data_IF_644657829222
#
_entry.id   IF_644657829222
#
_cell.length_a   1.000
_cell.length_b   1.000
_cell.length_c   1.000
_cell.angle_alpha   90.00
_cell.angle_beta   90.00
_cell.angle_gamma   90.00
#
_symmetry.space_group_name_H-M   'P 1'
#
loop_
_entity.id
_entity.type
_entity.pdbx_description
1 polymer ?
#
# COMPACT_ATOMS: atom_id res chain seq x y z
N UNK A 1 -4.35 -14.97 12.39
CA UNK A 1 -5.34 -13.94 13.23
C UNK A 1 -4.81 -12.71 12.97
N UNK A 2 -4.06 -12.21 13.73
CA UNK A 2 -3.12 -11.08 13.82
C UNK A 2 -2.88 -10.33 12.66
N UNK A 3 -1.95 -11.24 11.90
CA UNK A 3 -1.73 -10.16 10.34
C UNK A 3 -3.71 -9.64 10.03
N UNK A 4 -4.46 -10.60 9.81
CA UNK A 4 -5.54 -10.39 9.43
C UNK A 4 -6.01 -9.15 9.88
N UNK A 5 -6.08 -9.16 11.35
CA UNK A 5 -6.75 -7.83 11.74
C UNK A 5 -5.38 -6.78 11.35
N UNK A 6 -4.73 -7.01 11.53
CA UNK A 6 -3.90 -5.71 10.98
C UNK A 6 -3.83 -5.30 9.30
N UNK A 7 -4.46 -6.09 8.64
CA UNK A 7 -4.04 -5.68 7.35
C UNK A 7 -5.34 -5.22 7.42
N UNK A 8 -6.77 -5.25 7.50
CA UNK A 8 -8.35 -4.42 7.62
C UNK A 8 -8.02 -3.13 8.10
N UNK A 9 -7.02 -3.39 9.41
CA UNK A 9 -6.95 -2.03 10.51
C UNK A 9 -6.49 -1.30 9.27
N UNK A 10 -5.32 -1.38 8.84
CA UNK A 10 -4.50 -0.84 8.23
C UNK A 10 -5.06 -0.02 6.98
N UNK A 11 -6.15 -1.10 6.07
CA UNK A 11 -7.14 -0.69 4.98
C UNK A 11 -7.86 0.28 5.10
N UNK A 12 -8.09 0.11 6.77
CA UNK A 12 -9.26 0.93 7.29
C UNK A 12 -8.63 2.49 7.16
N UNK A 13 -7.28 2.14 7.74
CA UNK A 13 -7.10 4.01 8.32
C UNK A 13 -6.26 4.44 6.59
N UNK A 14 -6.38 3.49 5.62
CA UNK A 14 -5.58 4.49 4.06
C UNK A 14 -6.79 4.85 3.81
N UNK A 15 -8.36 3.82 3.66
CA UNK A 15 -9.40 4.86 3.48
C UNK A 15 -9.89 5.72 3.93
N UNK A 16 -10.03 6.25 5.23
CA UNK A 16 -9.88 7.50 6.21
C UNK A 16 -9.44 8.41 5.44
N UNK A 17 -8.34 8.15 5.52
CA UNK A 17 -7.29 9.77 4.97
C UNK A 17 -7.76 9.84 4.02
N UNK A 18 -7.96 8.52 3.08
CA UNK A 18 -7.83 9.20 1.47
C UNK A 18 -9.71 9.60 0.93
N UNK A 19 -10.18 9.61 2.46
CA UNK A 19 -11.67 10.23 1.94
C UNK A 19 -11.55 11.79 2.50
N UNK A 20 -10.43 12.02 2.98
CA UNK A 20 -10.36 13.50 3.83
C UNK A 20 -10.36 14.28 2.05
N UNK A 21 -10.77 15.20 1.47
CA UNK A 21 -10.81 15.96 0.38
C UNK A 21 -9.21 16.72 0.26
N UNK A 22 -8.65 16.84 1.62
CA UNK A 22 -7.08 17.40 1.92
C UNK A 22 -6.81 17.14 3.27
N UNK A 23 -5.27 16.43 2.78
CA UNK A 23 -4.76 16.35 4.60
C UNK A 23 -4.56 17.55 5.08
N UNK A 24 -4.06 18.26 6.39
CA UNK A 24 -3.64 19.21 6.70
C UNK A 24 -1.86 19.21 6.75
N UNK A 25 -1.42 19.05 5.98
CA UNK A 25 0.40 18.96 5.65
C UNK A 25 0.62 19.89 5.16
N UNK A 26 2.03 20.39 5.97
CA UNK A 26 2.86 21.53 5.05
C UNK A 26 3.74 21.13 3.86
N UNK A 27 3.08 22.13 3.02
CA UNK A 27 3.84 22.13 1.91
C UNK A 27 5.65 22.29 2.06
N UNK A 28 6.12 21.25 2.43
CA UNK A 28 7.40 21.44 2.63
C UNK A 28 8.47 21.33 0.61
N UNK A 29 8.01 20.26 -0.12
CA UNK A 29 8.48 20.00 -1.49
C UNK A 29 7.43 19.62 -2.34
N UNK A 30 7.89 19.98 -3.48
CA UNK A 30 6.69 19.46 -4.73
C UNK A 30 6.67 18.13 -4.94
N UNK A 31 5.64 17.63 -5.02
CA UNK A 31 5.27 15.44 -5.36
C UNK A 31 5.34 15.22 -4.04
N UNK A 32 5.59 15.81 -2.81
CA UNK A 32 5.81 15.03 -1.11
C UNK A 32 4.78 13.87 -0.98
N UNK A 33 3.63 14.14 -1.23
CA UNK A 33 2.42 13.54 -1.53
C UNK A 33 3.00 11.65 -2.29
N UNK A 34 3.46 11.75 -3.01
CA UNK A 34 4.52 10.46 -3.71
C UNK A 34 5.25 9.75 -2.92
N UNK A 35 5.89 10.01 -1.73
CA UNK A 35 6.40 9.87 -0.35
C UNK A 35 5.57 9.42 0.33
N UNK A 36 4.37 10.29 0.65
CA UNK A 36 3.52 9.30 1.72
C UNK A 36 2.63 8.51 0.92
N UNK A 37 1.77 8.30 -0.10
CA UNK A 37 1.72 7.30 -1.37
C UNK A 37 2.65 5.89 -0.98
N UNK A 38 3.83 6.13 -1.82
CA UNK A 38 4.87 4.87 -1.55
C UNK A 38 5.09 4.05 -0.11
N UNK A 39 5.17 5.21 0.70
CA UNK A 39 5.11 4.84 2.44
C UNK A 39 4.02 4.09 3.05
N UNK A 40 2.87 5.17 2.56
CA UNK A 40 2.04 3.76 2.78
C UNK A 40 1.69 2.30 2.51
N UNK A 41 1.82 2.60 1.41
CA UNK A 41 1.70 0.80 0.50
C UNK A 41 2.24 0.34 0.91
N UNK A 42 4.10 1.28 0.84
CA UNK A 42 5.19 0.08 1.43
C UNK A 42 4.92 -0.41 2.76
N UNK A 43 4.10 -0.17 3.66
CA UNK A 43 3.63 -0.31 5.68
C UNK A 43 2.63 -1.90 4.94
N UNK A 44 1.78 -1.21 3.80
CA UNK A 44 0.51 -1.99 3.57
C UNK A 44 1.07 -3.29 2.83
N UNK A 45 2.64 -3.34 1.97
CA UNK A 45 3.10 -4.20 1.35
C UNK A 45 3.65 -4.98 2.21
N UNK A 46 3.94 -4.71 3.54
CA UNK A 46 4.76 -5.47 4.79
C UNK A 46 3.74 -6.05 5.29
N UNK A 47 2.69 -5.16 6.15
CA UNK A 47 1.66 -6.18 6.44
C UNK A 47 1.08 -7.57 5.41
N UNK A 48 0.76 -7.22 4.27
CA UNK A 48 0.14 -8.01 3.54
C UNK A 48 0.80 -9.17 3.40
N UNK A 49 2.79 -9.11 3.13
CA UNK A 49 3.31 -10.03 3.09
C UNK A 49 3.40 -11.15 4.65
N UNK A 50 3.17 -10.81 5.35
CA UNK A 50 3.04 -11.50 6.69
C UNK A 50 1.78 -11.72 6.82
N UNK A 51 0.97 -11.69 6.35
CA UNK A 51 -0.48 -12.23 6.15
C UNK A 51 -0.11 -13.34 5.21
N UNK A 52 0.26 -13.09 3.86
CA UNK A 52 -0.47 -14.24 2.99
C UNK A 52 0.79 -15.16 3.07
N UNK A 53 1.70 -14.83 3.49
CA UNK A 53 2.64 -15.99 3.79
C UNK A 53 2.53 -17.22 4.55
N UNK A 54 1.36 -17.04 5.70
CA UNK A 54 1.04 -18.27 6.36
C UNK A 54 -0.30 -18.62 5.52
N UNK A 55 -0.94 -17.87 4.67
CA UNK A 55 -2.21 -18.63 4.23
C UNK A 55 -1.59 -19.54 2.75
N UNK A 56 -0.40 -19.02 1.81
CA UNK A 56 0.08 -19.45 0.97
C UNK A 56 1.64 -20.46 1.50
N UNK A 57 1.23 -21.15 0.51
CA UNK A 57 2.92 -21.81 1.16
C UNK A 57 4.15 -21.59 -0.07
N UNK A 58 4.12 -21.66 -0.94
CA UNK A 58 4.22 -20.64 -2.35
C UNK A 58 5.48 -19.33 -1.90
N UNK A 59 5.80 -19.28 -1.64
CA UNK A 59 6.89 -17.60 -1.15
C UNK A 59 6.68 -17.09 -2.11
N UNK A 60 7.44 -17.14 -3.83
CA UNK A 60 6.51 -16.38 -4.65
C UNK A 60 5.33 -16.10 -5.01
N UNK A 61 4.26 -17.28 -4.79
CA UNK A 61 3.66 -16.82 -4.66
C UNK A 61 2.24 -15.75 -3.62
N UNK A 62 3.03 -15.75 -2.50
CA UNK A 62 2.96 -14.64 -1.47
C UNK A 62 2.91 -13.83 -2.27
N UNK A 63 4.33 -13.64 -2.60
CA UNK A 63 5.01 -12.01 -2.82
C UNK A 63 4.16 -11.83 -4.21
N UNK A 64 4.18 -12.66 -5.24
CA UNK A 64 2.74 -12.11 -5.79
C UNK A 64 1.70 -11.76 -5.75
N UNK A 65 1.06 -12.26 -4.71
CA UNK A 65 -0.76 -12.29 -4.46
C UNK A 65 -0.29 -10.48 -3.39
N UNK A 66 0.90 -10.55 -2.43
CA UNK A 66 0.85 -9.17 -1.65
C UNK A 66 1.19 -8.31 -2.66
N UNK A 67 1.70 -7.64 -3.69
CA UNK A 67 2.30 -6.84 -4.55
C UNK A 67 0.51 -6.78 -5.10
N UNK A 68 -0.02 -7.70 -5.97
CA UNK A 68 -1.25 -7.57 -7.00
C UNK A 68 -2.56 -7.07 -5.63
N UNK A 69 -2.67 -7.53 -4.29
CA UNK A 69 -3.36 -7.09 -3.71
C UNK A 69 -3.03 -5.36 -3.13
N UNK A 70 -1.44 -4.85 -2.98
CA UNK A 70 -1.37 -3.80 -3.01
C UNK A 70 -2.10 -2.77 -4.37
N UNK A 71 -1.74 -3.36 -5.28
CA UNK A 71 -1.74 -1.90 -6.50
C UNK A 71 -3.31 -2.70 -6.76
N UNK A 72 -3.90 -3.00 -6.53
CA UNK A 72 -5.57 -3.23 -6.68
C UNK A 72 -6.37 -2.65 -5.71
N UNK A 73 -5.55 -2.28 -4.26
CA UNK A 73 -6.29 -1.22 -2.96
C UNK A 73 -6.18 0.03 -3.52
N UNK A 74 -4.85 0.27 -4.07
CA UNK A 74 -4.60 1.34 -4.57
C UNK A 74 -5.34 2.12 -5.83
N UNK A 75 -5.58 0.97 -6.49
CA UNK A 75 -6.33 1.38 -7.83
C UNK A 75 -7.64 1.35 -7.07
N UNK A 76 -8.00 0.67 -6.49
CA UNK A 76 -9.28 1.03 -5.93
C UNK A 76 -9.96 2.38 -4.77
N UNK A 77 -8.43 3.10 -4.55
CA UNK A 77 -8.55 3.82 -3.38
C UNK A 77 -8.80 5.62 -4.34
N UNK A 78 -7.53 5.40 -5.79
CA UNK A 78 -7.95 6.33 -6.61
C UNK A 78 -9.10 6.71 -7.11
N UNK A 79 -9.98 5.37 -7.37
CA UNK A 79 -11.38 5.25 -7.66
C UNK A 79 -12.26 5.92 -6.88
N UNK A 80 -11.83 5.30 -5.44
CA UNK A 80 -13.14 6.23 -4.89
C UNK A 80 -12.52 7.41 -4.65
N UNK A 81 -11.34 8.23 -4.36
CA UNK A 81 -11.40 9.43 -4.15
C UNK A 81 -11.75 10.15 -5.40
N UNK A 82 -12.33 9.79 -6.71
CA UNK A 82 -12.58 10.26 -7.91
C UNK A 82 -14.05 10.83 -7.45
N UNK A 83 -14.52 10.03 -6.19
CA UNK A 83 -15.80 10.78 -6.27
C UNK A 83 -15.91 12.10 -4.85
N UNK A 84 -14.87 12.38 -4.62
CA UNK A 84 -15.09 12.84 -3.48
C UNK A 84 -14.47 15.24 -4.02
N UNK A 85 -15.19 15.42 -3.99
CA UNK A 85 -15.25 16.67 -4.38
C UNK A 85 -14.06 17.93 -3.90
N UNK A 86 -13.30 17.80 -4.55
CA UNK A 86 -11.92 19.03 -4.45
C UNK A 86 -11.22 18.09 -4.41
N UNK A 87 -10.98 16.98 -4.41
CA UNK A 87 -10.10 15.76 -3.65
C UNK A 87 -9.44 15.33 -5.59
N UNK A 88 -8.24 15.48 -6.19
CA UNK A 88 -7.57 14.67 -7.05
C UNK A 88 -6.59 13.49 -7.20
N UNK A 89 -7.48 12.86 -8.25
CA UNK A 89 -7.00 11.35 -8.75
C UNK A 89 -5.80 11.57 -9.57
N UNK A 90 -4.54 10.87 -9.18
CA UNK A 90 -4.03 11.01 -10.30
C UNK A 90 -2.90 9.27 -10.31
N UNK A 91 -2.95 9.42 -11.46
CA UNK A 91 -2.09 7.85 -12.14
C UNK A 91 -0.79 7.71 -11.36
N UNK A 92 -0.34 9.01 -11.47
CA UNK A 92 1.35 8.74 -10.28
C UNK A 92 1.31 8.58 -8.90
N UNK A 93 0.27 8.69 -8.36
CA UNK A 93 0.12 8.55 -6.81
C UNK A 93 0.08 6.97 -7.13
N UNK A 94 -0.90 5.93 -7.98
CA UNK A 94 -0.79 5.03 -8.10
C UNK A 94 0.05 3.76 -8.56
N UNK A 95 1.16 4.71 -9.09
CA UNK A 95 2.53 4.07 -9.41
C UNK A 95 3.39 4.62 -8.24
N UNK A 96 3.23 5.43 -7.68
CA UNK A 96 4.13 5.53 -6.27
C UNK A 96 3.71 4.36 -4.95
N UNK A 97 1.96 4.16 -5.00
CA UNK A 97 1.55 2.60 -4.18
C UNK A 97 2.69 1.36 -4.58
N UNK A 98 2.20 1.42 -5.68
CA UNK A 98 3.12 0.51 -6.49
C UNK A 98 4.02 0.15 -6.26
N UNK A 99 5.21 1.43 -6.35
CA UNK A 99 6.50 1.54 -6.25
C UNK A 99 7.05 1.02 -5.06
N UNK A 100 6.40 1.61 -4.21
CA UNK A 100 6.44 1.44 -2.46
C UNK A 100 6.08 -0.28 -1.87
N UNK A 101 5.27 -0.36 -2.65
CA UNK A 101 5.05 -1.81 -2.06
C UNK A 101 5.63 -2.47 -2.68
N UNK A 102 5.94 -2.64 -3.85
CA UNK A 102 7.73 -3.24 -4.68
C UNK A 102 8.54 -3.29 -4.14
N UNK A 103 9.32 -2.05 -3.62
CA UNK A 103 10.29 -1.76 -3.18
C UNK A 103 10.62 -2.41 -1.04
N UNK A 104 9.34 -2.37 -0.68
CA UNK A 104 8.99 -3.17 0.44
C UNK A 104 9.06 -4.37 0.46
N UNK A 105 8.43 -5.36 -0.34
CA UNK A 105 8.48 -6.24 -0.69
C UNK A 105 9.72 -7.38 -0.78
N UNK A 106 10.62 -6.35 -1.76
CA UNK A 106 12.16 -6.94 -2.59
C UNK A 106 13.07 -6.69 -0.79
N UNK A 107 12.90 -5.87 -0.18
CA UNK A 107 13.35 -5.43 1.34
C UNK A 107 12.89 -6.88 1.97
N UNK A 108 11.89 -7.05 2.29
CA UNK A 108 11.21 -7.45 3.36
C UNK A 108 12.00 -9.15 2.45
N UNK A 109 12.30 -9.77 1.78
CA UNK A 109 12.80 -10.78 1.18
C UNK A 109 14.27 -11.12 0.94
N UNK A 110 14.87 -9.52 1.33
CA UNK A 110 16.26 -9.39 1.32
C UNK A 110 16.36 -9.69 3.14
N UNK A 111 15.81 -8.98 3.74
CA UNK A 111 16.28 -9.39 5.55
C UNK A 111 15.42 -10.53 5.78
N UNK A 112 14.66 -11.41 5.02
CA UNK A 112 14.10 -12.76 5.42
C UNK A 112 14.79 -13.48 4.39
N UNK A 113 15.98 -13.94 4.19
CA UNK A 113 16.33 -15.10 3.08
C UNK A 113 15.30 -16.38 3.25
N UNK A 114 15.07 -16.92 4.14
CA UNK A 114 14.15 -17.97 4.44
C UNK A 114 13.14 -18.48 3.13
N UNK A 115 12.89 -17.49 2.89
CA UNK A 115 11.73 -17.50 1.65
C UNK A 115 12.25 -17.86 -0.01
N UNK A 116 13.26 -18.41 0.21
CA UNK A 116 13.61 -19.18 -1.56
C UNK A 116 13.47 -20.24 -1.55
#
# INVERSE_FOLDING_TARGET
MVWLFLLSLYCGFIFYLSHQPSLPVPMLFQHQDKLFHAGAYGVLAFIAINYFKHQIENAKKAFIISFIFCALYGMSDEWHQSFIEGRQTDVLDWLADCLGAFIALVLYKKLKPSLR
#
